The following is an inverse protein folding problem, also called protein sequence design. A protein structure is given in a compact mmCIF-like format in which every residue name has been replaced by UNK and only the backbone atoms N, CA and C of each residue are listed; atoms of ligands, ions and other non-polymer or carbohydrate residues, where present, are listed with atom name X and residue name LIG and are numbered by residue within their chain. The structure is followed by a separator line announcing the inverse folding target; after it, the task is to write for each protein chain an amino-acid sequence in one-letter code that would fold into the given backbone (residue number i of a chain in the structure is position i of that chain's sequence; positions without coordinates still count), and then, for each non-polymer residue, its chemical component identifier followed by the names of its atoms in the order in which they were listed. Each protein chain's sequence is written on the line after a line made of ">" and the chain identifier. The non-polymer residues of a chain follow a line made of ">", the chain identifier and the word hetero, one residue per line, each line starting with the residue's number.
data_IF_462856867296
#
_entry.id   IF_462856867296
#
_cell.length_a   1.000
_cell.length_b   1.000
_cell.length_c   1.000
_cell.angle_alpha   90.00
_cell.angle_beta   90.00
_cell.angle_gamma   90.00
#
_symmetry.space_group_name_H-M   'P 1'
#
loop_
_entity.id
_entity.type
_entity.pdbx_description
1 polymer ?
#
# COMPACT_ATOMS: atom_id res chain seq x y z
N UNK A 1 43.67 68.65 9.39
CA UNK A 1 44.64 68.03 8.27
C UNK A 1 43.40 66.44 8.15
N UNK A 2 42.76 66.06 7.33
CA UNK A 2 42.99 66.11 5.66
C UNK A 2 43.43 64.69 5.35
N UNK A 3 42.81 63.34 4.96
CA UNK A 3 43.16 62.07 4.05
C UNK A 3 44.02 61.49 4.69
N UNK A 4 43.52 60.28 4.57
CA UNK A 4 43.04 59.24 3.71
C UNK A 4 42.47 57.78 3.98
N UNK A 5 41.50 57.71 3.11
CA UNK A 5 41.40 55.63 3.11
C UNK A 5 42.28 55.64 2.67
N UNK A 6 42.71 53.99 2.72
CA UNK A 6 42.78 52.87 1.93
C UNK A 6 41.92 51.58 1.41
N UNK A 7 41.38 51.60 0.65
CA UNK A 7 41.14 50.42 0.47
C UNK A 7 41.59 50.06 -0.91
N UNK A 8 42.25 48.75 -1.22
CA UNK A 8 41.94 48.18 -2.47
C UNK A 8 41.81 46.40 -2.00
N UNK A 9 41.06 46.26 -2.75
CA UNK A 9 40.79 44.60 -3.36
C UNK A 9 40.58 43.52 -3.24
N UNK A 10 39.88 42.61 -3.49
CA UNK A 10 40.00 41.19 -2.36
C UNK A 10 40.59 39.57 -3.42
N UNK A 11 41.34 39.17 -2.16
CA UNK A 11 41.89 37.86 -2.49
C UNK A 11 40.81 36.62 -3.51
N UNK A 12 40.91 36.69 -4.88
CA UNK A 12 40.69 35.16 -4.79
C UNK A 12 39.26 34.22 -5.24
N UNK A 13 38.91 35.21 -6.14
CA UNK A 13 37.75 33.41 -6.41
C UNK A 13 38.47 32.23 -6.28
N UNK A 14 37.85 31.34 -5.53
CA UNK A 14 37.84 29.98 -5.09
C UNK A 14 37.31 29.74 -6.49
N UNK A 15 37.43 28.96 -7.31
CA UNK A 15 36.83 28.08 -8.65
C UNK A 15 36.31 26.85 -7.55
N UNK A 16 34.98 27.06 -7.80
CA UNK A 16 33.77 25.85 -7.64
C UNK A 16 34.06 24.55 -8.20
N UNK A 17 33.61 23.88 -7.89
CA UNK A 17 34.09 22.46 -8.14
C UNK A 17 35.16 20.87 -7.93
N UNK A 18 35.05 20.21 -7.20
CA UNK A 18 34.24 19.07 -7.92
C UNK A 18 33.47 18.28 -6.87
N UNK A 19 32.61 18.73 -5.95
CA UNK A 19 31.79 18.49 -5.41
C UNK A 19 30.82 17.55 -5.86
N UNK A 20 29.89 18.78 -6.53
CA UNK A 20 28.64 18.49 -6.76
C UNK A 20 28.25 17.55 -8.15
N UNK A 21 29.81 17.41 -8.74
CA UNK A 21 29.41 15.82 -9.71
C UNK A 21 29.71 14.75 -8.91
N UNK A 22 30.13 14.94 -7.69
CA UNK A 22 30.25 13.30 -6.69
C UNK A 22 28.99 13.20 -5.77
N UNK A 23 28.21 14.47 -5.68
CA UNK A 23 26.49 14.33 -5.17
C UNK A 23 25.78 13.59 -6.03
N UNK A 24 26.26 14.42 -7.29
CA UNK A 24 25.16 13.42 -8.19
C UNK A 24 25.57 12.59 -8.84
N UNK A 25 26.61 11.55 -8.98
CA UNK A 25 26.98 10.82 -8.82
C UNK A 25 27.12 9.68 -7.50
N UNK A 26 26.63 10.09 -6.60
CA UNK A 26 26.32 9.05 -5.67
C UNK A 26 24.19 9.33 -5.48
N UNK A 27 23.92 10.27 -6.37
CA UNK A 27 22.49 10.09 -6.51
C UNK A 27 22.07 9.68 -7.45
N UNK A 28 22.95 9.20 -8.44
CA UNK A 28 22.19 8.68 -10.00
C UNK A 28 22.77 6.71 -9.52
N UNK A 29 24.08 6.29 -8.27
CA UNK A 29 24.19 5.41 -8.01
C UNK A 29 23.15 4.87 -7.04
N UNK A 30 22.41 5.67 -6.11
CA UNK A 30 21.32 5.70 -5.22
C UNK A 30 20.22 5.40 -5.81
N UNK A 31 19.89 6.09 -7.15
CA UNK A 31 18.74 6.15 -7.98
C UNK A 31 18.93 4.83 -8.93
N UNK A 32 20.20 3.99 -9.23
CA UNK A 32 20.33 3.12 -10.11
C UNK A 32 20.07 1.49 -9.18
N UNK A 33 20.68 1.79 -7.82
CA UNK A 33 20.36 0.78 -7.30
C UNK A 33 18.92 0.36 -6.11
N UNK A 34 18.16 1.70 -6.57
CA UNK A 34 17.08 0.79 -6.54
C UNK A 34 15.96 0.50 -7.75
N UNK A 35 16.48 0.75 -9.28
CA UNK A 35 16.33 0.18 -10.57
C UNK A 35 16.04 -1.18 -10.32
N UNK A 36 16.77 -2.03 -9.52
CA UNK A 36 16.33 -3.47 -9.50
C UNK A 36 16.24 -4.13 -8.26
N UNK A 37 15.46 -3.35 -7.60
CA UNK A 37 14.36 -4.46 -6.42
C UNK A 37 13.48 -5.49 -7.19
N UNK A 38 14.07 -6.88 -6.61
CA UNK A 38 13.63 -8.02 -6.99
C UNK A 38 12.18 -8.01 -6.99
N UNK A 39 11.13 -9.25 -8.08
CA UNK A 39 9.90 -9.01 -8.09
C UNK A 39 9.36 -8.22 -7.15
N UNK A 40 8.55 -7.32 -7.41
CA UNK A 40 7.43 -6.77 -6.69
C UNK A 40 6.22 -7.31 -7.12
N UNK A 41 5.47 -8.31 -6.13
CA UNK A 41 4.81 -8.56 -6.07
C UNK A 41 2.98 -8.48 -6.23
N UNK A 42 2.74 -8.41 -7.81
CA UNK A 42 1.67 -7.58 -8.45
C UNK A 42 0.37 -8.46 -8.79
N UNK A 43 -0.71 -8.48 -7.50
CA UNK A 43 -1.79 -9.06 -7.58
C UNK A 43 -3.02 -8.32 -8.34
N UNK A 44 -3.79 -8.83 -9.14
CA UNK A 44 -5.25 -8.09 -9.42
C UNK A 44 -6.24 -8.90 -9.48
N UNK A 45 -7.62 -8.12 -9.19
CA UNK A 45 -8.58 -8.63 -9.45
C UNK A 45 -9.46 -8.14 -9.60
N UNK A 46 -10.10 -8.96 -11.29
CA UNK A 46 -10.93 -8.30 -12.22
C UNK A 46 -12.57 -7.45 -11.15
N UNK A 47 -12.88 -6.32 -11.64
CA UNK A 47 -13.74 -5.61 -10.78
C UNK A 47 -15.59 -5.94 -11.47
N UNK A 48 -15.35 -7.02 -12.58
CA UNK A 48 -16.32 -7.80 -12.07
C UNK A 48 -16.96 -9.12 -11.34
N UNK A 49 -15.53 -9.19 -10.51
CA UNK A 49 -15.82 -10.31 -9.04
C UNK A 49 -16.04 -9.56 -7.98
N UNK A 50 -16.60 -7.95 -8.14
CA UNK A 50 -16.42 -7.44 -6.54
C UNK A 50 -17.95 -7.23 -6.43
N UNK A 51 -18.47 -7.30 -5.26
CA UNK A 51 -19.26 -7.07 -5.35
C UNK A 51 -19.90 -6.94 -3.68
N UNK A 52 -20.43 -5.69 -3.21
CA UNK A 52 -20.98 -5.18 -2.11
C UNK A 52 -22.49 -5.53 -2.01
N UNK A 53 -23.65 -6.17 -3.01
CA UNK A 53 -24.50 -6.27 -2.50
C UNK A 53 -25.34 -7.27 -1.17
N UNK A 54 -24.29 -8.10 -1.14
CA UNK A 54 -24.62 -8.44 0.35
C UNK A 54 -24.61 -7.87 1.43
N UNK A 55 -24.00 -6.75 1.85
CA UNK A 55 -23.18 -5.78 2.76
C UNK A 55 -24.38 -4.84 2.45
N UNK A 56 -25.19 -4.94 4.12
CA UNK A 56 -25.89 -3.89 4.39
C UNK A 56 -25.23 -2.58 5.04
N UNK A 57 -25.98 -1.57 5.02
CA UNK A 57 -25.58 -0.23 5.56
C UNK A 57 -25.82 -0.30 7.05
N UNK A 58 -24.93 -0.60 7.96
CA UNK A 58 -24.90 -0.96 9.13
C UNK A 58 -24.21 0.09 10.13
N UNK A 59 -24.24 0.45 10.94
CA UNK A 59 -23.56 1.20 12.34
C UNK A 59 -22.17 0.60 12.51
N UNK A 60 -22.16 -0.27 12.39
CA UNK A 60 -20.58 -0.99 12.23
C UNK A 60 -20.48 -1.70 10.77
N UNK A 61 -19.44 -1.22 10.79
CA UNK A 61 -18.79 -1.84 9.13
C UNK A 61 -18.07 -3.41 9.24
N UNK A 62 -18.68 -4.52 8.59
CA UNK A 62 -18.28 -5.32 8.57
C UNK A 62 -16.80 -5.27 7.66
N UNK A 63 -15.63 -5.83 8.49
CA UNK A 63 -14.44 -5.35 7.71
C UNK A 63 -13.67 -7.18 6.82
N UNK A 64 -14.52 -7.75 7.85
CA UNK A 64 -14.24 -9.23 7.29
C UNK A 64 -14.74 -9.26 5.80
N UNK A 65 -16.20 -8.83 5.65
CA UNK A 65 -16.92 -9.08 4.27
C UNK A 65 -16.02 -7.81 3.27
N UNK A 66 -16.21 -6.80 3.87
CA UNK A 66 -15.31 -5.75 3.51
C UNK A 66 -14.05 -6.33 2.57
N UNK A 67 -13.39 -6.79 3.23
CA UNK A 67 -11.48 -6.96 3.10
C UNK A 67 -12.13 -8.14 1.82
N UNK A 68 -12.69 -9.13 1.97
CA UNK A 68 -12.99 -10.56 1.22
C UNK A 68 -13.79 -9.61 0.13
N UNK A 69 -14.64 -8.86 0.24
CA UNK A 69 -15.04 -8.28 -1.21
C UNK A 69 -14.16 -7.73 -2.57
N UNK A 70 -12.89 -7.16 -1.65
CA UNK A 70 -12.37 -6.46 -2.52
C UNK A 70 -10.36 -7.11 -2.34
N UNK A 71 -10.29 -7.44 -1.57
CA UNK A 71 -8.63 -8.02 -1.13
C UNK A 71 -8.12 -8.62 -2.73
N UNK A 72 -7.08 -8.86 -3.14
CA UNK A 72 -7.01 -9.11 -5.13
C UNK A 72 -6.36 -10.60 -4.89
N UNK A 73 -6.89 -11.80 -3.74
CA UNK A 73 -6.40 -12.12 -2.88
C UNK A 73 -7.59 -13.71 -2.04
N UNK A 74 -7.75 -14.31 -2.86
CA UNK A 74 -8.97 -15.08 -1.72
C UNK A 74 -8.47 -15.69 -0.47
N UNK A 75 -8.77 -15.44 0.83
CA UNK A 75 -8.31 -16.33 2.03
C UNK A 75 -8.80 -17.70 2.05
N UNK A 76 -9.20 -18.29 1.41
CA UNK A 76 -9.47 -19.49 1.07
C UNK A 76 -8.56 -20.97 0.98
N UNK A 77 -8.29 -21.38 2.42
CA UNK A 77 -7.33 -22.69 2.52
C UNK A 77 -6.47 -22.66 2.35
N UNK A 78 -5.44 -21.44 2.80
CA UNK A 78 -3.96 -21.60 3.37
C UNK A 78 -3.60 -22.40 4.75
N UNK A 79 -4.53 -23.37 4.93
CA UNK A 79 -4.35 -24.20 6.49
C UNK A 79 -3.64 -25.11 6.59
N UNK A 80 -2.97 -25.12 5.58
CA UNK A 80 -1.90 -26.47 6.09
C UNK A 80 -0.76 -27.06 5.09
N UNK A 81 -0.10 -25.55 4.45
CA UNK A 81 1.13 -25.26 4.12
C UNK A 81 2.26 -24.72 5.20
N UNK A 82 3.50 -25.29 5.42
CA UNK A 82 4.37 -24.26 6.20
C UNK A 82 4.59 -22.48 5.79
N UNK A 83 3.87 -21.62 6.85
CA UNK A 83 3.87 -20.31 7.28
C UNK A 83 4.88 -19.91 6.63
N UNK A 84 6.24 -19.59 5.83
CA UNK A 84 7.13 -19.40 5.01
C UNK A 84 6.71 -18.74 3.66
N UNK A 85 5.31 -19.51 3.37
CA UNK A 85 5.34 -19.53 1.97
C UNK A 85 3.52 -18.53 2.06
N UNK A 86 3.57 -18.04 3.40
CA UNK A 86 1.99 -17.37 3.63
C UNK A 86 1.21 -16.85 2.36
N UNK A 87 1.82 -15.29 1.99
CA UNK A 87 1.74 -14.53 0.88
C UNK A 87 1.13 -15.79 -0.10
N UNK A 88 2.11 -16.45 -0.93
CA UNK A 88 1.47 -17.63 -2.03
C UNK A 88 1.15 -18.15 -1.55
N UNK A 89 0.64 -18.82 -0.27
CA UNK A 89 -0.50 -19.78 -0.10
C UNK A 89 -1.73 -19.25 0.04
N UNK A 90 -2.30 -18.06 0.32
CA UNK A 90 -3.22 -17.09 0.33
C UNK A 90 -3.29 -16.95 -0.87
N UNK A 91 -2.56 -16.68 -2.29
CA UNK A 91 -3.00 -16.55 -3.63
C UNK A 91 -3.49 -17.54 -5.00
N UNK A 92 -4.81 -17.95 -4.34
CA UNK A 92 -5.40 -18.81 -5.15
C UNK A 92 -6.04 -18.22 -6.44
N UNK A 93 -6.14 -17.17 -6.35
CA UNK A 93 -7.22 -16.31 -7.55
C UNK A 93 -6.59 -14.64 -7.99
N UNK A 94 -5.43 -14.34 -7.11
CA UNK A 94 -5.03 -13.21 -8.27
C UNK A 94 -4.44 -13.68 -9.26
N UNK A 95 -4.53 -13.18 -10.42
CA UNK A 95 -4.06 -12.88 -11.93
C UNK A 95 -2.77 -12.41 -11.34
N UNK A 96 -1.44 -13.11 -12.33
CA UNK A 96 -0.05 -12.34 -12.32
C UNK A 96 -0.16 -11.11 -12.83
N UNK A 97 -1.06 -11.22 -14.39
CA UNK A 97 -1.00 -10.49 -15.26
C UNK A 97 -2.12 -9.91 -15.46
N UNK A 98 -2.50 -8.22 -15.72
CA UNK A 98 -3.31 -7.65 -15.51
C UNK A 98 -4.09 -8.27 -17.01
N UNK A 99 -5.34 -8.90 -17.08
CA UNK A 99 -6.61 -8.87 -17.79
C UNK A 99 -6.40 -7.60 -18.75
N UNK A 100 -6.70 -8.02 -19.81
CA UNK A 100 -6.51 -6.37 -21.12
C UNK A 100 -7.82 -5.98 -21.36
N UNK A 101 -8.15 -4.86 -21.32
CA UNK A 101 -9.42 -4.53 -21.52
C UNK A 101 -10.67 -4.55 -20.19
N UNK A 102 -9.93 -5.15 -19.17
CA UNK A 102 -11.03 -5.00 -17.84
C UNK A 102 -10.35 -4.53 -16.94
N UNK A 103 -11.12 -3.31 -16.14
CA UNK A 103 -10.74 -2.47 -15.04
C UNK A 103 -10.79 -3.39 -13.51
N UNK A 104 -9.75 -3.59 -13.33
CA UNK A 104 -9.15 -4.02 -11.88
C UNK A 104 -8.30 -3.63 -11.04
N UNK A 105 -8.48 -4.51 -9.59
CA UNK A 105 -8.30 -4.04 -8.67
C UNK A 105 -6.98 -4.25 -8.57
N UNK A 106 -5.64 -3.64 -7.79
CA UNK A 106 -4.50 -4.05 -8.20
C UNK A 106 -3.71 -4.00 -6.91
N UNK A 107 -3.04 -4.69 -6.51
CA UNK A 107 -1.94 -4.27 -5.17
C UNK A 107 -0.47 -4.74 -5.71
N UNK A 108 0.51 -4.25 -5.24
CA UNK A 108 1.85 -4.04 -5.65
C UNK A 108 2.52 -4.23 -4.40
N UNK A 109 3.21 -5.63 -3.76
CA UNK A 109 3.97 -5.50 -2.65
C UNK A 109 5.75 -5.52 -3.19
N UNK A 110 6.32 -4.69 -2.49
CA UNK A 110 7.93 -4.46 -2.57
C UNK A 110 8.54 -5.99 -1.88
N UNK A 111 9.90 -5.93 -1.81
CA UNK A 111 10.44 -7.01 -1.60
C UNK A 111 10.51 -7.02 0.10
N UNK A 112 10.49 -5.90 0.48
CA UNK A 112 10.40 -5.24 1.90
C UNK A 112 8.92 -5.21 2.69
N UNK A 113 7.93 -5.40 2.04
CA UNK A 113 6.84 -5.43 2.43
C UNK A 113 6.52 -6.47 2.36
N UNK A 114 6.98 -7.65 1.61
CA UNK A 114 6.81 -9.38 1.81
C UNK A 114 7.60 -9.54 3.28
N UNK A 115 9.22 -9.36 3.27
CA UNK A 115 9.53 -9.47 4.00
C UNK A 115 9.20 -9.19 5.81
N UNK A 116 8.62 -7.74 5.59
CA UNK A 116 8.18 -7.60 6.99
C UNK A 116 6.77 -7.95 6.94
N UNK A 117 5.87 -8.57 6.26
CA UNK A 117 4.44 -9.61 6.36
C UNK A 117 4.84 -10.69 7.17
N UNK A 118 6.12 -11.16 6.23
CA UNK A 118 6.31 -12.63 6.76
C UNK A 118 7.17 -12.85 7.99
N UNK A 119 7.56 -11.61 8.63
CA UNK A 119 8.22 -11.57 9.83
C UNK A 119 7.23 -11.24 10.62
N UNK A 120 6.49 -10.34 10.72
CA UNK A 120 5.11 -9.87 12.08
C UNK A 120 3.97 -11.47 11.31
N UNK A 121 3.93 -12.28 10.56
CA UNK A 121 3.38 -13.36 10.54
C UNK A 121 4.06 -14.24 11.39
N UNK A 122 5.83 -14.80 11.41
CA UNK A 122 6.30 -15.66 12.42
C UNK A 122 6.16 -15.37 13.76
N UNK A 123 5.72 -14.03 13.97
CA UNK A 123 5.51 -13.51 15.56
C UNK A 123 3.91 -14.11 15.86
N UNK A 124 2.88 -13.98 15.33
CA UNK A 124 1.73 -13.90 15.35
C UNK A 124 1.06 -15.10 15.94
N UNK A 125 -0.02 -14.76 16.51
CA UNK A 125 -1.32 -15.81 16.59
C UNK A 125 -1.34 -16.10 15.36
N UNK A 126 -2.22 -16.94 14.66
CA UNK A 126 -2.64 -17.37 13.37
C UNK A 126 -3.50 -16.93 13.04
N UNK A 127 -4.59 -16.21 13.65
CA UNK A 127 -5.76 -15.07 13.50
C UNK A 127 -5.19 -14.28 13.05
N UNK A 128 -3.92 -13.40 14.14
CA UNK A 128 -3.58 -11.68 13.64
C UNK A 128 -2.46 -11.83 12.69
N UNK A 129 -1.97 -13.02 12.21
CA UNK A 129 -0.83 -13.65 11.20
C UNK A 129 -1.98 -13.15 9.88
N UNK A 130 -2.99 -14.04 10.13
CA UNK A 130 -4.08 -14.14 8.78
C UNK A 130 -4.56 -12.91 8.10
N UNK A 131 -4.79 -12.06 9.27
CA UNK A 131 -5.21 -10.52 9.25
C UNK A 131 -4.23 -9.97 8.57
N UNK A 132 -3.02 -10.02 8.93
CA UNK A 132 -2.14 -8.74 8.55
C UNK A 132 -1.62 -9.62 6.83
N UNK A 133 -2.13 -10.78 6.42
CA UNK A 133 -1.67 -11.00 5.13
C UNK A 133 -3.01 -10.45 4.07
N UNK A 134 -4.40 -10.54 4.85
CA UNK A 134 -5.38 -9.86 4.26
C UNK A 134 -5.44 -8.34 3.69
N UNK A 135 -4.82 -7.46 4.86
CA UNK A 135 -4.44 -6.05 4.89
C UNK A 135 -3.34 -5.77 3.52
N UNK A 136 -1.99 -6.43 3.72
CA UNK A 136 -1.23 -6.29 2.81
C UNK A 136 -1.79 -6.82 1.67
N UNK A 137 -2.40 -7.54 1.37
CA UNK A 137 -3.25 -8.01 -0.02
C UNK A 137 -4.60 -7.13 -0.51
N UNK A 138 -4.91 -5.99 0.43
CA UNK A 138 -5.76 -5.22 -0.05
C UNK A 138 -5.25 -4.30 -1.51
N UNK A 139 -5.89 -3.87 -2.38
CA UNK A 139 -5.77 -3.07 -3.38
C UNK A 139 -5.26 -1.86 -3.17
N UNK A 140 -4.13 -0.94 -3.73
CA UNK A 140 -4.25 0.49 -3.91
C UNK A 140 -4.66 1.07 -4.61
N UNK A 141 -5.54 0.75 -6.18
CA UNK A 141 -5.53 1.29 -7.15
C UNK A 141 -6.53 0.28 -8.04
N UNK A 142 -7.39 1.00 -9.10
CA UNK A 142 -8.32 0.13 -10.37
C UNK A 142 -7.65 0.78 -11.74
N UNK A 143 -6.90 -0.36 -12.16
CA UNK A 143 -6.06 -0.36 -13.64
C UNK A 143 -7.41 -0.44 -14.27
N UNK A 144 -6.95 0.23 -15.75
CA UNK A 144 -7.96 0.02 -16.73
C UNK A 144 -9.30 0.72 -16.74
N UNK A 145 -9.12 1.37 -15.97
CA UNK A 145 -10.77 2.91 -15.48
C UNK A 145 -10.36 4.16 -16.28
N UNK A 146 -11.30 5.32 -16.16
CA UNK A 146 -10.91 6.23 -16.45
C UNK A 146 -10.69 6.65 -15.25
N UNK A 147 -9.60 7.88 -15.54
CA UNK A 147 -8.44 8.62 -15.05
C UNK A 147 -9.22 9.37 -13.67
N UNK A 148 -10.63 9.70 -13.82
CA UNK A 148 -11.06 10.45 -12.16
C UNK A 148 -11.66 9.47 -11.88
N UNK A 149 -12.43 8.41 -11.99
CA UNK A 149 -12.44 7.04 -11.25
C UNK A 149 -11.77 6.41 -10.48
N UNK A 150 -10.29 6.27 -11.45
CA UNK A 150 -9.59 5.70 -10.79
C UNK A 150 -8.67 6.32 -9.89
N UNK A 151 -7.99 7.99 -9.74
CA UNK A 151 -8.16 8.53 -8.55
C UNK A 151 -8.90 8.72 -7.29
N UNK A 152 -10.03 8.87 -7.75
CA UNK A 152 -10.94 8.64 -6.10
C UNK A 152 -10.91 7.17 -5.90
N UNK A 153 -11.08 6.21 -6.77
CA UNK A 153 -11.26 4.83 -5.93
C UNK A 153 -9.70 4.46 -4.75
N UNK A 154 -8.81 5.09 -5.72
CA UNK A 154 -7.01 4.82 -5.37
C UNK A 154 -7.11 5.24 -3.87
N UNK A 155 -7.38 6.62 -4.20
CA UNK A 155 -7.49 7.56 -2.76
C UNK A 155 -8.67 6.66 -1.43
N UNK A 156 -9.36 6.11 -1.80
CA UNK A 156 -10.15 5.22 -0.19
C UNK A 156 -9.42 3.88 -0.47
N UNK A 157 -9.20 3.30 -1.04
CA UNK A 157 -8.34 2.09 -1.32
C UNK A 157 -6.95 2.43 -0.37
N UNK A 158 -6.51 3.03 -0.79
CA UNK A 158 -5.24 3.47 0.03
C UNK A 158 -5.49 3.76 1.57
N UNK A 159 -6.06 4.73 1.92
CA UNK A 159 -6.56 5.19 3.12
C UNK A 159 -7.22 4.11 3.92
N UNK A 160 -8.23 3.00 3.63
CA UNK A 160 -8.65 1.70 3.88
C UNK A 160 -7.33 1.05 4.34
N UNK A 161 -6.95 0.70 3.26
CA UNK A 161 -5.39 0.11 3.24
C UNK A 161 -4.62 -0.04 3.86
N UNK A 162 -4.55 1.29 4.87
CA UNK A 162 -2.95 1.96 5.58
C UNK A 162 -4.09 1.64 6.98
N UNK A 163 -5.42 2.33 7.11
CA UNK A 163 -5.65 1.90 8.47
C UNK A 163 -5.80 0.58 9.05
N UNK A 164 -6.51 -0.77 7.60
CA UNK A 164 -6.22 -1.63 8.02
C UNK A 164 -4.93 -2.84 8.45
N UNK A 165 -3.69 -2.19 7.66
CA UNK A 165 -2.06 -2.36 8.07
C UNK A 165 -2.03 -1.95 9.21
N UNK A 166 -2.33 -0.62 9.69
CA UNK A 166 -1.99 -0.19 11.20
C UNK A 166 -2.81 -1.48 12.33
N UNK A 167 -3.82 -1.34 12.18
CA UNK A 167 -4.99 -2.48 13.41
C UNK A 167 -4.05 -3.35 12.93
N UNK A 168 -4.03 -4.21 12.00
CA UNK A 168 -3.30 -5.81 11.59
C UNK A 168 -2.16 -5.86 12.98
N UNK A 169 -1.18 -4.85 11.96
CA UNK A 169 0.12 -4.59 13.13
C UNK A 169 0.02 -4.21 14.51
N UNK A 170 -0.67 -3.83 14.72
CA UNK A 170 -0.98 -3.60 16.53
C UNK A 170 -1.70 -4.82 16.87
N UNK A 171 -2.60 -5.86 15.88
CA UNK A 171 -2.97 -7.01 16.19
C UNK A 171 -1.59 -8.10 16.52
N UNK A 172 -0.49 -7.67 15.74
CA UNK A 172 0.56 -8.87 16.01
C UNK A 172 1.94 -8.35 17.43
N UNK A 173 1.90 -6.96 17.19
CA UNK A 173 2.50 -6.38 18.84
C UNK A 173 1.94 -6.53 19.75
N UNK A 174 0.43 -6.98 19.98
CA UNK A 174 -0.31 -6.91 20.46
C UNK A 174 -0.45 -6.07 21.72
N UNK A 175 -1.08 -4.64 20.90
CA UNK A 175 -1.32 -3.55 21.15
C UNK A 175 -2.80 -3.28 21.96
N UNK A 176 -2.70 -2.70 23.16
CA UNK A 176 -4.48 -2.48 23.50
C UNK A 176 -5.01 -1.95 22.08
N UNK A 177 -6.38 -2.12 22.06
CA UNK A 177 -7.30 -1.84 20.93
C UNK A 177 -7.52 -0.22 21.42
N UNK A 178 -7.08 0.71 20.15
CA UNK A 178 -7.39 1.74 20.39
C UNK A 178 -8.30 2.94 19.95
N UNK A 179 -9.42 3.25 20.31
CA UNK A 179 -10.55 4.01 19.69
C UNK A 179 -10.42 4.57 18.64
N UNK A 180 -9.32 5.62 18.64
CA UNK A 180 -9.30 6.39 17.88
C UNK A 180 -8.91 5.84 15.96
N UNK A 181 -7.53 4.80 16.42
CA UNK A 181 -7.42 3.83 15.61
C UNK A 181 -8.41 3.10 14.80
N UNK A 182 -10.03 2.42 15.45
CA UNK A 182 -10.67 2.09 15.01
C UNK A 182 -11.91 2.79 14.44
N UNK A 183 -12.30 4.08 14.56
CA UNK A 183 -13.06 5.02 14.63
C UNK A 183 -12.62 5.12 12.78
N UNK A 184 -10.82 5.67 13.19
CA UNK A 184 -10.52 5.90 11.32
C UNK A 184 -10.55 4.74 10.45
N UNK A 185 -10.57 3.39 10.91
CA UNK A 185 -10.36 2.59 10.19
C UNK A 185 -11.71 2.71 9.30
N UNK A 186 -12.91 2.54 10.45
CA UNK A 186 -14.41 2.92 9.99
C UNK A 186 -14.73 3.89 9.11
N UNK A 187 -14.58 5.07 9.66
CA UNK A 187 -14.69 6.07 8.29
C UNK A 187 -14.01 5.77 6.94
N UNK A 188 -13.22 5.55 7.40
CA UNK A 188 -12.19 4.97 5.87
C UNK A 188 -12.56 3.87 4.86
N UNK A 189 -13.40 2.57 5.85
CA UNK A 189 -14.23 2.10 5.40
C UNK A 189 -15.51 2.60 4.40
N UNK A 190 -16.51 3.06 5.27
CA UNK A 190 -17.36 3.67 5.05
C UNK A 190 -17.09 4.72 3.26
N UNK A 191 -16.20 5.33 3.46
CA UNK A 191 -15.50 6.38 2.12
C UNK A 191 -15.21 5.38 1.10
N UNK A 192 -14.68 4.16 1.59
CA UNK A 192 -14.51 3.30 0.65
C UNK A 192 -15.49 2.62 -0.07
N UNK A 193 -16.91 1.93 0.81
CA UNK A 193 -17.74 1.23 0.28
C UNK A 193 -18.44 2.47 -0.50
N UNK A 194 -18.63 3.36 0.23
CA UNK A 194 -19.31 4.48 -1.29
C UNK A 194 -19.20 4.94 -2.32
N UNK A 195 -17.67 5.15 -2.37
CA UNK A 195 -16.60 5.48 -3.22
C UNK A 195 -16.82 3.93 -4.13
N UNK A 196 -16.85 2.89 -3.70
CA UNK A 196 -16.61 1.60 -4.86
C UNK A 196 -17.82 1.24 -5.38
N UNK A 197 -19.27 1.85 -3.97
CA UNK A 197 -20.93 1.08 -5.06
C UNK A 197 -21.34 2.31 -5.79
N UNK A 198 -20.78 3.32 -6.00
CA UNK A 198 -20.69 4.89 -6.77
C UNK A 198 -20.16 4.30 -8.21
N UNK A 199 -18.92 3.32 -8.09
CA UNK A 199 -18.57 3.15 -9.06
C UNK A 199 -18.78 1.56 -10.01
N UNK A 200 -19.61 0.94 -9.11
CA UNK A 200 -20.19 -0.18 -9.33
C UNK A 200 -21.32 0.04 -9.99
N UNK A 201 -21.79 1.15 -9.68
CA UNK A 201 -23.81 1.18 -9.46
C UNK A 201 -24.23 0.07 -8.65
N UNK A 202 -23.74 -0.31 -7.43
CA UNK A 202 -24.66 -0.66 -6.95
C UNK A 202 -25.10 0.67 -5.97
N UNK A 203 -26.61 0.22 -5.09
CA UNK A 203 -26.92 1.45 -4.58
C UNK A 203 -27.30 0.77 -3.20
#
# INVERSE_FOLDING_TARGET
>A
MAHAQPSPDPPGAVSQEPDELLEDALIAEATEATAHARPALTLFRPLAQVSFAAQHWSSTVDHEALQSAIVCCPVSAAATRPFEQALIAVVPMALSARPEGVPTLHVTLSADDIAAVEQGVRRASRASGLRLVRAAALPISIAGAEPASAGLAAAALSAYRTAALIHAWNAVFGAPPAGDLERDRDAAAVNLLSTLRGLLGET
#
